data_IF_808587491373
#
_entry.id   IF_808587491373
#
_cell.length_a   1.000
_cell.length_b   1.000
_cell.length_c   1.000
_cell.angle_alpha   90.00
_cell.angle_beta   90.00
_cell.angle_gamma   90.00
#
_symmetry.space_group_name_H-M   'P 1'
#
loop_
_entity.id
_entity.type
_entity.pdbx_description
1 polymer ?
#
# COMPACT_ATOMS: atom_id res chain seq x y z
N UNK A 1 6.42 -13.31 18.58
CA UNK A 1 6.48 -12.50 17.63
C UNK A 1 5.26 -11.73 16.85
N UNK A 2 5.95 -10.08 16.75
CA UNK A 2 4.02 -9.68 16.04
C UNK A 2 3.66 -9.81 15.05
N UNK A 3 2.38 -10.98 15.22
CA UNK A 3 1.94 -11.02 13.96
C UNK A 3 1.06 -9.17 13.22
N UNK A 4 1.37 -8.65 12.79
CA UNK A 4 1.27 -7.15 12.76
C UNK A 4 0.14 -7.27 11.09
N UNK A 5 -0.81 -8.12 11.18
CA UNK A 5 -2.07 -8.06 10.37
C UNK A 5 -2.66 -6.86 9.79
N UNK A 6 -2.38 -5.78 10.62
CA UNK A 6 -3.01 -4.52 10.34
C UNK A 6 -1.62 -3.32 10.48
N UNK A 7 -1.40 -2.36 9.65
CA UNK A 7 -0.77 -1.37 9.36
C UNK A 7 -1.40 -0.14 9.19
N UNK A 8 -1.37 0.92 9.99
CA UNK A 8 -2.65 2.25 10.26
C UNK A 8 -1.46 3.66 9.85
N UNK A 9 -2.41 4.49 9.26
CA UNK A 9 -1.65 5.69 8.62
C UNK A 9 -2.40 7.05 8.95
N UNK A 10 -2.02 7.91 9.75
CA UNK A 10 -2.78 8.80 10.50
C UNK A 10 -2.73 10.01 8.89
N UNK A 11 -3.87 10.86 9.51
CA UNK A 11 -3.86 12.27 8.26
C UNK A 11 -2.73 13.68 8.70
N UNK A 12 -1.56 13.73 7.44
CA UNK A 12 -0.49 14.28 8.16
C UNK A 12 0.88 13.57 8.32
N UNK A 13 0.09 12.00 8.72
CA UNK A 13 1.65 11.24 8.63
C UNK A 13 2.55 11.18 7.48
N UNK A 14 3.93 11.13 7.52
CA UNK A 14 5.13 10.71 6.74
C UNK A 14 4.02 12.26 5.33
N UNK A 15 4.92 13.50 5.68
CA UNK A 15 4.19 14.59 4.58
C UNK A 15 4.84 14.54 3.41
N UNK A 16 6.21 13.83 3.26
CA UNK A 16 7.08 14.41 2.54
C UNK A 16 7.67 12.34 1.97
N UNK A 17 6.63 11.87 2.06
CA UNK A 17 7.06 10.32 1.32
C UNK A 17 7.11 10.51 -0.20
N UNK A 18 7.73 9.97 -1.12
CA UNK A 18 7.54 9.94 -1.99
C UNK A 18 7.66 8.54 -2.96
N UNK A 19 8.58 7.77 -2.31
CA UNK A 19 8.34 6.38 -2.91
C UNK A 19 7.99 5.52 -1.58
N UNK A 20 6.81 4.56 -1.54
CA UNK A 20 7.03 3.26 -0.79
C UNK A 20 7.56 2.05 -0.97
N UNK A 21 7.71 1.10 -0.33
CA UNK A 21 8.07 -0.20 -0.31
C UNK A 21 7.20 -0.81 0.71
N UNK A 22 6.54 -1.99 0.04
CA UNK A 22 5.82 -3.04 1.18
C UNK A 22 6.58 -4.57 0.52
N UNK A 23 7.08 -5.03 1.49
CA UNK A 23 7.63 -6.51 0.93
C UNK A 23 7.83 -7.82 1.99
N UNK A 24 7.92 -8.84 1.93
CA UNK A 24 7.20 -9.54 2.75
C UNK A 24 6.47 -10.05 3.77
N UNK A 25 5.63 -9.04 3.57
CA UNK A 25 4.92 -8.97 4.54
C UNK A 25 3.29 -9.71 4.40
N UNK A 26 3.48 -11.08 4.36
CA UNK A 26 2.34 -11.57 4.06
C UNK A 26 1.45 -11.99 5.03
N UNK A 27 1.32 -11.27 6.37
CA UNK A 27 0.28 -11.32 7.06
C UNK A 27 -0.40 -10.39 6.86
N UNK A 28 -0.41 -9.05 6.39
CA UNK A 28 -0.65 -7.60 5.88
C UNK A 28 -2.23 -8.47 5.06
N UNK A 29 -3.14 -7.82 5.34
CA UNK A 29 -4.51 -8.50 4.46
C UNK A 29 -5.26 -7.71 3.75
N UNK A 30 -4.40 -5.99 3.94
CA UNK A 30 -5.50 -4.48 3.10
C UNK A 30 -4.16 -3.69 3.23
N UNK A 31 -4.33 -2.65 2.35
CA UNK A 31 -3.98 -1.09 2.84
C UNK A 31 -4.40 -0.23 3.59
N UNK A 32 -3.75 0.43 4.26
CA UNK A 32 -4.19 1.25 5.48
C UNK A 32 -5.28 2.53 4.63
N UNK A 33 -6.24 2.82 5.13
CA UNK A 33 -7.02 3.75 4.19
C UNK A 33 -6.55 5.06 4.30
N UNK A 34 -5.45 5.91 5.24
CA UNK A 34 -5.02 6.66 5.22
C UNK A 34 -3.92 7.28 4.51
N UNK A 35 -3.25 5.80 3.68
CA UNK A 35 -2.54 6.27 2.45
C UNK A 35 -3.39 7.15 1.51
N UNK A 36 -4.41 7.17 1.48
CA UNK A 36 -5.59 8.22 0.92
C UNK A 36 -5.32 9.52 0.69
N UNK A 37 -4.43 9.73 1.87
CA UNK A 37 -4.01 11.61 2.19
C UNK A 37 -2.70 11.51 1.69
N UNK A 38 -1.46 10.72 1.68
CA UNK A 38 -0.06 11.00 1.37
C UNK A 38 -0.12 11.38 -0.31
N UNK A 39 -0.53 12.45 -0.79
CA UNK A 39 -0.24 13.01 -2.00
C UNK A 39 0.87 13.15 -2.45
N UNK A 40 1.53 13.19 -1.89
CA UNK A 40 3.24 12.87 -1.99
C UNK A 40 3.87 11.77 -2.62
N UNK A 41 3.17 10.97 -2.22
CA UNK A 41 3.16 9.50 -2.52
C UNK A 41 3.34 9.45 -4.54
N UNK A 42 4.43 9.44 -4.94
CA UNK A 42 4.68 8.78 -6.60
C UNK A 42 4.63 7.71 -6.77
N UNK A 43 5.64 6.73 -5.70
CA UNK A 43 5.33 5.39 -6.14
C UNK A 43 5.27 4.13 -5.39
N UNK A 44 4.64 3.26 -5.45
CA UNK A 44 4.14 1.97 -4.38
C UNK A 44 4.96 1.17 -4.97
N UNK A 45 5.76 0.11 -4.33
CA UNK A 45 6.61 -1.00 -4.71
C UNK A 45 5.75 -1.83 -4.02
N UNK A 46 4.97 -3.05 -4.24
CA UNK A 46 4.80 -4.14 -3.65
C UNK A 46 5.85 -5.23 -4.18
N UNK A 47 6.33 -6.06 -3.56
CA UNK A 47 7.59 -6.95 -3.43
C UNK A 47 7.14 -7.91 -2.35
N UNK A 48 7.01 -9.29 -3.48
CA UNK A 48 7.11 -10.76 -2.45
C UNK A 48 6.08 -10.72 -1.75
N UNK A 49 4.57 -10.48 -2.03
CA UNK A 49 3.48 -10.23 -1.72
C UNK A 49 2.59 -11.21 -2.28
N UNK A 50 1.44 -11.90 -1.27
CA UNK A 50 0.89 -12.68 -1.59
C UNK A 50 -0.58 -11.95 -2.79
N UNK A 51 -0.29 -13.19 -3.77
CA UNK A 51 -1.74 -12.41 -4.76
C UNK A 51 -2.82 -11.94 -4.55
N UNK A 52 -3.47 -12.57 -3.15
CA UNK A 52 -4.62 -11.97 -2.86
C UNK A 52 -4.36 -10.41 -2.15
N UNK A 53 -3.33 -10.57 -1.36
CA UNK A 53 -2.89 -8.83 -1.23
C UNK A 53 -2.87 -7.99 -2.79
N UNK A 54 -1.88 -8.59 -3.61
CA UNK A 54 -2.12 -7.32 -4.78
C UNK A 54 -2.81 -7.46 -5.84
N UNK A 55 -4.16 -8.15 -6.07
CA UNK A 55 -5.72 -8.32 -6.38
C UNK A 55 -6.68 -7.21 -5.68
N UNK A 56 -5.72 -6.95 -4.76
CA UNK A 56 -6.96 -5.67 -3.91
C UNK A 56 -5.85 -4.14 -5.12
N UNK A 57 -5.67 -4.06 -4.99
CA UNK A 57 -4.34 -2.69 -5.52
C UNK A 57 -4.83 -2.85 -7.54
N UNK A 58 -5.03 -3.83 -8.15
CA UNK A 58 -5.35 -3.60 -8.83
C UNK A 58 -6.88 -2.80 -9.68
N UNK A 59 -7.65 -2.07 -10.34
CA UNK A 59 -8.76 -1.39 -10.90
C UNK A 59 -9.51 -2.29 -10.72
N UNK A 60 -10.60 -1.90 -9.99
CA UNK A 60 -11.71 -2.28 -9.67
C UNK A 60 -11.94 -3.27 -8.19
N UNK A 61 -10.20 -2.96 -8.08
CA UNK A 61 -9.60 -3.66 -6.27
C UNK A 61 -10.34 -3.13 -5.30
N UNK A 62 -10.53 -4.14 -4.13
CA UNK A 62 -11.34 -3.14 -2.89
C UNK A 62 -10.45 -2.09 -2.24
N UNK A 63 -8.93 -2.44 -2.22
CA UNK A 63 -8.43 -1.42 -2.16
C UNK A 63 -7.99 0.12 -2.77
N UNK A 64 -8.25 0.09 -4.30
CA UNK A 64 -8.01 0.66 -5.49
C UNK A 64 -7.95 2.00 -5.07
N UNK A 65 -9.12 2.04 -4.71
CA UNK A 65 -9.62 3.78 -3.95
C UNK A 65 -8.33 4.34 -3.31
N UNK A 66 -7.41 3.87 -1.99
CA UNK A 66 -6.76 4.07 -1.44
C UNK A 66 -5.25 4.45 -2.61
N UNK A 67 -5.06 3.93 -3.40
CA UNK A 67 -3.79 3.98 -4.63
C UNK A 67 -3.87 4.62 -5.67
N UNK A 68 -5.33 4.87 -5.69
CA UNK A 68 -5.56 5.64 -7.01
C UNK A 68 -4.23 6.91 -7.46
N UNK A 69 -3.85 7.74 -6.23
CA UNK A 69 -3.55 9.03 -6.76
C UNK A 69 -1.79 8.66 -6.97
N UNK A 70 -1.56 7.77 -6.80
CA UNK A 70 -0.49 7.36 -7.00
C UNK A 70 0.34 7.22 -8.37
N UNK A 71 1.19 7.43 -8.83
CA UNK A 71 1.34 7.72 -10.01
C UNK A 71 2.13 6.42 -11.08
N UNK A 72 2.81 5.66 -10.15
CA UNK A 72 3.51 4.26 -10.67
C UNK A 72 2.83 3.21 -9.19
N UNK A 73 2.66 2.60 -9.64
CA UNK A 73 2.12 1.39 -8.79
C UNK A 73 3.29 -0.29 -9.43
N UNK A 74 4.34 -0.45 -8.63
CA UNK A 74 5.29 -1.62 -9.20
C UNK A 74 4.58 -2.63 -7.88
N UNK A 75 4.35 -4.02 -9.21
CA UNK A 75 4.18 -5.14 -8.66
C UNK A 75 5.11 -6.31 -8.75
N UNK A 76 5.69 -6.93 -8.34
CA UNK A 76 7.03 -7.77 -8.14
C UNK A 76 6.89 -8.89 -7.54
N UNK A 77 6.81 -10.28 -7.64
CA UNK A 77 6.71 -11.45 -7.40
C UNK A 77 7.74 -12.16 -7.02
#
# INVERSE_FOLDING_TARGET
MAIQEEWKVEQGAMPSIFCLEIEFCDSLKMIPDGLRFITTLQELKIKNMTKSFTDRLHEGGLDFDKVKHVRSLVFQS
#
